data_IF_437414497991
#
_entry.id   IF_437414497991
#
_cell.length_a   1.000
_cell.length_b   1.000
_cell.length_c   1.000
_cell.angle_alpha   90.00
_cell.angle_beta   90.00
_cell.angle_gamma   90.00
#
_symmetry.space_group_name_H-M   'P 1'
#
loop_
_entity.id
_entity.type
_entity.pdbx_description
1 polymer ?
#
# COMPACT_ATOMS: atom_id res chain seq x y z
N UNK A 1 -18.17 -2.76 6.45
CA UNK A 1 -17.40 -2.45 7.84
C UNK A 1 -16.20 -2.79 7.63
N UNK A 2 -15.10 -1.74 8.09
CA UNK A 2 -13.56 -2.53 8.13
C UNK A 2 -13.72 -3.39 9.35
N UNK A 3 -13.31 -4.66 9.12
CA UNK A 3 -12.34 -5.10 9.85
C UNK A 3 -11.78 -4.62 11.47
N UNK A 4 -11.73 -5.13 12.72
CA UNK A 4 -10.70 -4.68 14.16
C UNK A 4 -9.32 -4.52 13.60
N UNK A 5 -8.97 -5.71 12.69
CA UNK A 5 -7.87 -6.60 12.28
C UNK A 5 -7.38 -5.38 11.26
N UNK A 6 -7.81 -5.15 10.48
CA UNK A 6 -8.15 -4.23 9.60
C UNK A 6 -7.67 -3.06 10.07
N UNK A 7 -8.31 -2.28 10.54
CA UNK A 7 -8.12 -0.95 10.99
C UNK A 7 -6.80 -0.87 12.33
N UNK A 8 -6.37 -2.32 12.94
CA UNK A 8 -5.00 -2.42 13.79
C UNK A 8 -3.79 -2.06 12.68
N UNK A 9 -4.22 -2.93 11.29
CA UNK A 9 -2.96 -2.58 10.36
C UNK A 9 -2.66 -1.73 10.02
N UNK A 10 -3.35 -0.58 10.12
CA UNK A 10 -4.18 0.88 9.73
C UNK A 10 -3.76 1.68 10.52
N UNK A 11 -3.62 1.21 11.73
CA UNK A 11 -3.32 2.34 12.52
C UNK A 11 -2.21 3.68 12.42
N UNK A 12 -0.85 3.46 11.28
CA UNK A 12 -0.57 4.61 11.50
C UNK A 12 -0.87 5.76 9.91
N UNK A 13 -1.82 5.45 9.37
CA UNK A 13 -2.93 6.15 8.63
C UNK A 13 -3.70 7.36 9.37
N UNK A 14 -4.41 6.71 10.18
CA UNK A 14 -4.58 7.56 11.75
C UNK A 14 -3.72 8.33 12.60
N UNK A 15 -2.90 7.91 12.65
CA UNK A 15 -2.04 8.24 13.70
C UNK A 15 -1.20 10.04 12.89
N UNK A 16 -1.27 10.14 11.71
CA UNK A 16 -1.18 11.67 11.09
C UNK A 16 -1.64 12.39 11.81
N UNK A 17 -3.01 12.07 12.11
CA UNK A 17 -3.86 13.34 12.86
C UNK A 17 -3.45 14.28 13.63
N UNK A 18 -3.39 13.13 14.87
CA UNK A 18 -2.57 13.58 16.17
C UNK A 18 -1.43 14.59 16.33
N UNK A 19 -1.09 16.32 16.70
CA UNK A 19 0.31 16.58 16.56
C UNK A 19 1.74 15.59 16.75
N UNK A 20 1.29 14.93 17.69
CA UNK A 20 2.52 13.76 17.88
C UNK A 20 2.87 13.01 16.62
N UNK A 21 1.98 12.86 15.84
CA UNK A 21 2.08 11.58 14.30
C UNK A 21 2.76 12.15 13.40
N UNK A 22 2.06 13.62 13.63
CA UNK A 22 2.59 14.70 12.32
C UNK A 22 4.09 15.74 12.76
N UNK A 23 4.52 15.23 13.67
CA UNK A 23 5.83 15.56 13.68
C UNK A 23 6.55 14.27 13.64
N UNK A 24 6.37 13.34 14.24
CA UNK A 24 6.85 11.53 13.44
C UNK A 24 7.08 11.61 12.08
N UNK A 25 6.05 11.87 11.00
CA UNK A 25 5.87 12.51 9.99
C UNK A 25 7.38 12.85 9.47
N UNK A 26 7.12 14.37 10.39
CA UNK A 26 7.79 15.44 9.83
C UNK A 26 9.38 15.00 9.96
N UNK A 27 9.73 14.72 11.91
CA UNK A 27 10.90 14.71 11.90
C UNK A 27 11.84 13.75 12.30
N UNK A 28 10.74 12.21 12.12
CA UNK A 28 11.18 10.57 12.72
C UNK A 28 10.38 9.74 11.62
N UNK A 29 10.49 10.35 10.22
CA UNK A 29 10.02 9.76 9.03
C UNK A 29 10.86 8.06 8.79
N UNK A 30 12.58 8.54 9.22
CA UNK A 30 13.25 7.11 8.75
C UNK A 30 13.01 5.86 9.23
N UNK A 31 12.75 6.66 11.12
CA UNK A 31 12.65 5.37 12.00
C UNK A 31 11.01 5.01 12.21
N UNK A 32 9.77 5.80 11.68
CA UNK A 32 9.01 5.88 11.22
C UNK A 32 8.40 4.17 10.15
N UNK A 33 9.29 4.77 9.28
CA UNK A 33 9.23 3.87 8.06
C UNK A 33 9.80 2.99 7.77
N UNK A 34 10.90 2.84 8.84
CA UNK A 34 11.36 1.28 9.04
C UNK A 34 10.58 0.20 9.94
N UNK A 35 10.12 1.16 10.96
CA UNK A 35 9.13 0.20 12.07
C UNK A 35 8.41 -0.29 11.24
N UNK A 36 7.63 0.40 9.90
CA UNK A 36 6.80 0.32 9.64
C UNK A 36 6.87 -0.93 8.32
N UNK A 37 7.98 -1.41 7.55
CA UNK A 37 8.78 -1.89 6.88
C UNK A 37 8.68 -3.38 7.84
N UNK A 38 9.26 -3.25 9.02
CA UNK A 38 9.75 -4.39 9.71
C UNK A 38 8.13 -5.01 10.47
N UNK A 39 6.83 -4.43 10.59
CA UNK A 39 5.93 -4.55 10.48
C UNK A 39 5.16 -5.18 9.61
N UNK A 40 5.20 -4.58 8.45
CA UNK A 40 4.38 -4.82 7.37
C UNK A 40 4.53 -6.10 6.77
N UNK A 41 5.98 -7.09 7.30
CA UNK A 41 6.54 -7.98 6.61
C UNK A 41 6.50 -9.19 7.44
N UNK A 42 6.71 -10.71 6.79
CA UNK A 42 7.64 -11.06 8.10
C UNK A 42 9.05 -10.93 7.95
N UNK A 43 10.21 -11.81 9.01
CA UNK A 43 11.46 -11.70 8.76
C UNK A 43 12.10 -11.74 7.33
N UNK A 44 12.29 -11.10 6.47
CA UNK A 44 12.42 -11.31 5.18
C UNK A 44 14.77 -11.01 5.17
N UNK A 45 15.31 -11.56 4.85
CA UNK A 45 16.72 -11.67 4.53
C UNK A 45 17.25 -10.15 4.79
N UNK A 46 17.23 -9.58 3.37
CA UNK A 46 17.47 -7.98 2.96
C UNK A 46 17.30 -7.09 3.14
N UNK A 47 16.33 -6.84 4.45
CA UNK A 47 15.21 -6.00 4.82
C UNK A 47 15.88 -4.57 4.61
N UNK A 48 16.77 -4.35 5.29
CA UNK A 48 17.35 -3.53 5.72
C UNK A 48 18.17 -2.61 4.78
N UNK A 49 19.15 -3.63 4.15
CA UNK A 49 19.67 -3.26 3.22
C UNK A 49 18.70 -2.37 2.14
N UNK A 50 17.57 -3.49 1.61
CA UNK A 50 16.73 -2.98 0.72
C UNK A 50 16.02 -1.51 1.41
N UNK A 51 15.61 -1.73 2.65
CA UNK A 51 15.01 -0.14 3.49
C UNK A 51 16.49 1.15 3.62
N UNK A 52 17.61 0.65 3.68
CA UNK A 52 18.52 1.82 3.16
C UNK A 52 18.94 2.37 1.45
N UNK A 53 19.26 0.83 0.75
CA UNK A 53 18.92 1.94 -0.52
C UNK A 53 17.77 2.82 -1.00
N UNK A 54 16.53 2.94 -0.48
CA UNK A 54 15.10 3.48 -0.10
C UNK A 54 15.04 4.94 0.87
N UNK A 55 15.95 4.88 1.23
CA UNK A 55 15.82 5.71 2.58
C UNK A 55 16.04 7.35 2.26
N UNK A 56 17.24 7.67 1.19
CA UNK A 56 17.35 8.79 0.42
C UNK A 56 16.13 9.63 -0.16
N UNK A 57 15.34 8.43 -0.48
CA UNK A 57 13.72 8.86 -1.08
C UNK A 57 13.41 9.77 0.15
N UNK A 58 13.04 9.72 1.59
CA UNK A 58 12.51 10.33 2.23
C UNK A 58 12.80 11.20 2.69
N UNK A 59 14.22 11.72 2.19
CA UNK A 59 14.69 13.25 2.57
C UNK A 59 14.36 14.45 1.68
N UNK A 60 13.35 13.60 0.71
CA UNK A 60 12.65 14.72 -0.13
C UNK A 60 11.69 15.85 0.62
N UNK A 61 11.42 17.00 0.68
CA UNK A 61 11.01 18.24 1.35
C UNK A 61 9.28 18.05 1.13
N UNK A 62 8.91 17.40 0.15
CA UNK A 62 7.39 17.17 -0.05
C UNK A 62 6.96 15.72 0.60
N UNK A 63 8.25 15.12 1.17
CA UNK A 63 6.99 13.54 1.60
C UNK A 63 6.62 13.52 2.73
N UNK A 64 6.55 14.54 3.68
CA UNK A 64 5.62 14.57 4.68
C UNK A 64 4.38 15.07 4.51
N UNK A 65 4.73 16.01 3.65
CA UNK A 65 3.11 16.52 3.60
C UNK A 65 2.11 15.80 2.42
N UNK A 66 3.00 15.13 1.21
CA UNK A 66 1.94 13.87 0.88
C UNK A 66 1.75 13.47 1.45
N UNK A 67 2.87 12.61 2.30
CA UNK A 67 2.34 11.25 3.27
C UNK A 67 1.36 11.86 4.12
N UNK A 68 1.20 12.60 4.80
CA UNK A 68 0.14 13.22 5.83
C UNK A 68 -1.32 13.71 5.33
N UNK A 69 -0.69 14.59 3.73
CA UNK A 69 -2.65 14.52 2.99
C UNK A 69 -2.87 13.51 2.65
N UNK A 70 -2.09 12.51 2.03
CA UNK A 70 -2.61 11.10 1.35
C UNK A 70 -3.27 10.75 2.40
N UNK A 71 -2.86 10.32 4.30
CA UNK A 71 -3.62 9.54 4.82
C UNK A 71 -4.91 10.21 5.20
N UNK A 72 -4.67 11.74 5.40
CA UNK A 72 -5.86 13.01 5.74
C UNK A 72 -7.19 12.59 4.72
N UNK A 73 -6.44 12.73 3.60
CA UNK A 73 -7.94 12.68 2.71
C UNK A 73 -8.29 11.52 2.38
N UNK A 74 -7.34 10.60 2.23
CA UNK A 74 -8.12 8.92 2.48
C UNK A 74 -9.07 8.93 3.69
N UNK A 75 -9.26 9.25 4.40
CA UNK A 75 -10.36 9.42 5.62
C UNK A 75 -11.15 10.12 6.04
N UNK A 76 -11.40 11.37 4.57
CA UNK A 76 -12.02 12.58 4.34
C UNK A 76 -12.21 13.66 5.87
N UNK A 77 -10.71 14.01 6.24
CA UNK A 77 -10.21 14.86 7.68
C UNK A 77 -9.58 15.79 6.37
N UNK A 78 -9.75 15.72 5.22
CA UNK A 78 -8.83 16.86 4.05
C UNK A 78 -9.54 17.09 2.63
N UNK A 79 -9.38 17.80 2.24
CA UNK A 79 -9.56 18.16 1.08
C UNK A 79 -8.83 17.70 -0.29
N UNK A 80 -9.33 16.83 -1.33
CA UNK A 80 -9.10 16.87 -2.33
C UNK A 80 -8.43 17.96 -3.00
N UNK A 81 -7.49 17.60 -3.95
CA UNK A 81 -7.27 18.97 -5.18
C UNK A 81 -8.86 19.20 -5.97
N UNK A 82 -9.22 20.50 -6.65
CA UNK A 82 -10.42 20.63 -6.97
C UNK A 82 -10.05 19.95 -8.35
N UNK A 83 -8.92 20.06 -9.14
CA UNK A 83 -9.13 19.62 -10.17
C UNK A 83 -9.18 17.91 -10.49
N UNK A 84 -9.20 17.41 -9.27
CA UNK A 84 -9.38 16.24 -9.07
C UNK A 84 -11.31 15.73 -9.12
N UNK A 85 -12.06 16.73 -8.48
CA UNK A 85 -13.00 16.27 -8.15
C UNK A 85 -13.48 15.37 -9.16
N UNK A 86 -13.70 15.09 -10.63
CA UNK A 86 -14.63 14.78 -11.29
C UNK A 86 -14.18 13.07 -11.59
N UNK A 87 -12.44 12.94 -11.24
CA UNK A 87 -11.69 12.23 -11.00
C UNK A 87 -12.38 11.19 -10.38
N UNK A 88 -12.38 12.16 -8.51
CA UNK A 88 -12.76 10.93 -7.54
C UNK A 88 -13.90 10.59 -7.47
N UNK A 89 -15.20 11.70 -7.94
CA UNK A 89 -16.77 10.97 -8.25
C UNK A 89 -16.85 9.83 -9.19
N UNK A 90 -15.53 9.77 -10.18
CA UNK A 90 -15.74 8.26 -10.92
C UNK A 90 -15.68 7.31 -10.33
N UNK A 91 -14.49 7.37 -9.72
CA UNK A 91 -13.87 6.58 -8.82
C UNK A 91 -14.29 5.96 -7.53
N UNK A 92 -15.59 6.75 -6.76
CA UNK A 92 -16.32 6.56 -5.71
C UNK A 92 -17.40 5.23 -5.90
N UNK A 93 -17.63 5.07 -7.31
CA UNK A 93 -18.11 4.17 -7.89
C UNK A 93 -17.21 3.23 -8.57
N UNK A 94 -16.83 1.67 -8.16
CA UNK A 94 -15.38 1.48 -7.98
C UNK A 94 -15.64 0.64 -9.72
N UNK A 95 -14.75 1.19 -11.20
CA UNK A 95 -14.99 1.05 -11.96
C UNK A 95 -14.12 0.01 -12.85
N UNK A 96 -15.39 -0.39 -13.61
CA UNK A 96 -14.59 -2.34 -13.87
C UNK A 96 -13.68 -1.63 -14.75
N UNK A 97 -12.96 -3.03 -14.64
CA UNK A 97 -11.40 -2.97 -15.17
C UNK A 97 -10.90 -3.81 -15.66
N UNK A 98 -11.39 -3.24 -17.51
CA UNK A 98 -11.00 -4.23 -18.56
C UNK A 98 -10.15 -5.04 -19.14
N UNK A 99 -8.95 -4.26 -19.09
CA UNK A 99 -7.91 -5.23 -19.26
C UNK A 99 -7.27 -6.18 -18.36
N UNK A 100 -6.92 -7.64 -18.93
CA UNK A 100 -6.29 -8.62 -18.50
C UNK A 100 -5.42 -8.11 -16.86
N UNK A 101 -5.96 -8.86 -15.70
CA UNK A 101 -5.09 -8.99 -14.53
C UNK A 101 -4.67 -9.39 -13.52
N UNK A 102 -3.48 -9.85 -13.04
CA UNK A 102 -2.85 -10.89 -12.16
C UNK A 102 -2.79 -9.87 -11.10
N UNK A 103 -3.27 -9.89 -9.71
CA UNK A 103 -3.21 -9.61 -8.91
C UNK A 103 -2.08 -10.54 -7.75
N UNK A 104 -1.08 -9.89 -7.19
CA UNK A 104 0.04 -10.46 -6.70
C UNK A 104 0.04 -9.54 -4.95
N UNK A 105 -0.38 -10.46 -4.10
CA UNK A 105 -0.13 -10.28 -2.92
C UNK A 105 0.65 -10.96 -2.20
N UNK A 106 1.64 -10.62 -1.07
CA UNK A 106 2.14 -11.89 0.04
C UNK A 106 0.84 -12.18 0.58
N UNK A 107 1.07 -13.71 1.23
CA UNK A 107 -0.09 -13.99 1.87
C UNK A 107 0.42 -13.60 3.67
N UNK A 108 1.72 -13.50 4.02
CA UNK A 108 1.86 -13.08 5.23
C UNK A 108 2.30 -11.13 5.49
N UNK A 109 1.11 -10.67 4.13
CA UNK A 109 1.21 -9.76 4.36
C UNK A 109 0.33 -8.83 5.65
N UNK A 110 1.06 -7.60 6.37
CA UNK A 110 0.51 -7.71 7.67
C UNK A 110 0.22 -6.14 7.79
N UNK A 111 0.30 -5.49 6.67
CA UNK A 111 -0.60 -4.20 5.83
C UNK A 111 -1.82 -4.34 5.43
N UNK A 112 -1.73 -4.93 4.25
CA UNK A 112 -2.86 -5.21 3.09
C UNK A 112 -3.10 -6.52 3.97
N UNK A 113 -3.98 -7.11 5.02
CA UNK A 113 -4.57 -8.63 4.74
C UNK A 113 -4.90 -9.51 3.74
N UNK A 114 -4.81 -10.45 3.48
CA UNK A 114 -5.40 -11.26 2.54
C UNK A 114 -6.46 -10.88 2.08
N UNK A 115 -7.94 -10.78 3.17
CA UNK A 115 -8.80 -10.84 3.32
C UNK A 115 -9.74 -9.81 2.28
N UNK A 116 -8.67 -8.11 2.44
CA UNK A 116 -8.63 -7.26 1.41
C UNK A 116 -8.63 -7.33 -0.26
N UNK A 117 -8.45 -8.60 -0.62
CA UNK A 117 -8.37 -8.95 -2.04
C UNK A 117 -9.18 -10.08 -2.28
N UNK A 118 -10.11 -10.73 -1.57
CA UNK A 118 -10.49 -11.79 -1.59
C UNK A 118 -11.96 -11.11 -2.43
N UNK A 119 -12.69 -11.86 -3.44
CA UNK A 119 -14.26 -11.70 -3.80
C UNK A 119 -13.94 -10.46 -4.65
N UNK A 120 -12.94 -10.11 -5.67
CA UNK A 120 -12.92 -9.09 -6.01
C UNK A 120 -13.17 -9.13 -7.81
N UNK A 121 -13.34 -10.56 -8.44
CA UNK A 121 -13.43 -10.82 -9.66
C UNK A 121 -14.34 -10.09 -10.40
N UNK A 122 -15.50 -9.79 -9.74
CA UNK A 122 -16.74 -8.78 -10.39
C UNK A 122 -16.59 -7.39 -10.80
N UNK A 123 -15.14 -6.98 -9.60
CA UNK A 123 -14.61 -6.18 -10.71
C UNK A 123 -13.74 -5.84 -12.12
N UNK A 124 -13.64 -7.14 -12.31
CA UNK A 124 -13.02 -7.17 -13.70
C UNK A 124 -13.75 -7.90 -14.88
N UNK A 125 -13.64 -7.10 -16.02
CA UNK A 125 -14.57 -7.95 -17.17
C UNK A 125 -12.98 -8.35 -18.43
N UNK A 126 -11.57 -7.89 -17.96
CA UNK A 126 -10.76 -8.68 -19.02
C UNK A 126 -10.39 -9.50 -18.69
N UNK A 127 -10.77 -10.50 -17.20
CA UNK A 127 -9.75 -11.53 -16.73
C UNK A 127 -8.93 -11.31 -15.53
N UNK A 128 -9.48 -11.90 -14.31
CA UNK A 128 -8.77 -11.43 -12.87
C UNK A 128 -8.14 -12.80 -12.70
N UNK A 129 -6.70 -12.62 -12.06
CA UNK A 129 -6.11 -13.99 -11.41
C UNK A 129 -5.60 -13.07 -10.09
N UNK A 130 -5.92 -14.08 -9.16
CA UNK A 130 -5.19 -13.71 -7.66
C UNK A 130 -4.25 -14.77 -7.21
N UNK A 131 -3.14 -14.21 -7.02
CA UNK A 131 -1.96 -15.05 -6.10
C UNK A 131 -1.76 -14.48 -5.11
N UNK A 132 -2.04 -15.63 -3.82
CA UNK A 132 -1.73 -15.32 -2.84
C UNK A 132 0.22 -16.55 -2.86
N UNK A 133 0.90 -15.78 -2.40
CA UNK A 133 2.44 -16.14 -2.28
C UNK A 133 2.75 -16.42 -1.03
N UNK A 134 3.12 -17.70 -0.45
CA UNK A 134 3.47 -18.07 1.06
C UNK A 134 4.83 -17.59 0.70
N UNK A 135 4.89 -17.13 2.72
CA UNK A 135 6.18 -16.66 3.08
C UNK A 135 6.33 -15.20 2.63
N UNK A 136 5.84 -14.54 2.21
CA UNK A 136 6.05 -13.15 1.65
C UNK A 136 5.10 -11.90 2.44
N UNK A 137 5.67 -10.93 2.62
CA UNK A 137 5.11 -9.83 2.62
C UNK A 137 4.25 -8.81 1.81
N UNK A 138 4.68 -7.41 2.15
CA UNK A 138 4.55 -6.66 1.90
C UNK A 138 4.96 -6.04 0.82
N UNK A 139 6.10 -6.37 0.49
CA UNK A 139 6.93 -5.47 -0.88
C UNK A 139 7.07 -6.69 -1.58
N UNK A 140 5.81 -7.49 -2.35
CA UNK A 140 5.98 -8.68 -3.32
C UNK A 140 7.32 -8.03 -4.34
N UNK A 141 7.46 -6.94 -4.88
CA UNK A 141 8.43 -6.75 -5.83
C UNK A 141 9.80 -6.79 -5.63
N UNK A 142 9.97 -7.00 -4.14
CA UNK A 142 11.27 -7.02 -3.35
C UNK A 142 11.61 -8.27 -2.96
N UNK A 143 10.74 -8.71 -2.52
CA UNK A 143 10.45 -10.06 -1.98
C UNK A 143 10.57 -11.19 -2.31
N UNK A 144 9.83 -10.94 -3.85
CA UNK A 144 9.39 -12.51 -4.78
C UNK A 144 9.50 -11.71 -5.84
N UNK A 145 10.79 -11.19 -6.17
CA UNK A 145 11.40 -10.38 -7.28
C UNK A 145 10.74 -11.19 -8.49
N UNK A 146 11.08 -12.37 -8.98
CA UNK A 146 10.89 -13.30 -9.72
C UNK A 146 9.30 -13.88 -9.95
N UNK A 147 8.98 -14.28 -9.29
CA UNK A 147 7.29 -14.31 -9.46
C UNK A 147 6.63 -13.04 -9.73
N UNK A 148 7.45 -11.83 -9.43
CA UNK A 148 6.40 -10.39 -9.74
C UNK A 148 7.04 -10.55 -11.58
N UNK A 149 8.27 -10.61 -11.62
CA UNK A 149 8.62 -10.53 -13.00
C UNK A 149 7.98 -11.24 -14.02
N UNK A 150 7.46 -12.79 -12.92
CA UNK A 150 6.38 -13.67 -14.29
C UNK A 150 5.73 -13.50 -14.54
N UNK A 151 4.74 -12.90 -13.70
CA UNK A 151 3.42 -12.41 -13.72
C UNK A 151 3.17 -10.99 -14.33
N UNK A 152 4.06 -10.51 -14.23
CA UNK A 152 4.57 -8.93 -15.90
C UNK A 152 4.52 -9.77 -17.23
N UNK A 153 5.15 -10.67 -17.42
CA UNK A 153 5.21 -11.09 -18.39
C UNK A 153 4.52 -12.50 -19.15
N UNK A 154 3.36 -12.95 -17.80
CA UNK A 154 1.88 -13.13 -18.82
C UNK A 154 1.41 -13.03 -18.65
N UNK A 155 1.11 -11.51 -17.99
CA UNK A 155 -0.69 -11.00 -18.13
C UNK A 155 -0.34 -9.98 -19.21
N UNK A 156 0.73 -10.05 -20.03
CA UNK A 156 1.35 -9.54 -21.22
C UNK A 156 0.75 -9.95 -22.57
N UNK A 157 0.39 -11.79 -22.21
CA UNK A 157 0.01 -12.65 -23.11
C UNK A 157 -1.18 -13.09 -23.46
#
# INVERSE_FOLDING_TARGET
QMPYELARAYWYEWYVNPAHGEKAYREDRKRLCQYLWESWSPPWPNRDAEFEATTASLDNADWPEVSIHAYRQRWHDAKGAPEHEEIERHLAEPPVISVPTIMLQGADDRDNLPLTSEHKERYFSGGYERRLLPGIGHFVPREAPQAFADAILEVSR
#
